data_IF_663935527900
#
_entry.id   IF_663935527900
#
_cell.length_a   1.000
_cell.length_b   1.000
_cell.length_c   1.000
_cell.angle_alpha   90.00
_cell.angle_beta   90.00
_cell.angle_gamma   90.00
#
_symmetry.space_group_name_H-M   'P 1'
#
loop_
_entity.id
_entity.type
_entity.pdbx_description
1 polymer ?
#
# COMPACT_ATOMS: atom_id res chain seq x y z
N UNK A 1 4.83 10.98 -17.66
CA UNK A 1 6.23 10.28 -16.06
C UNK A 1 5.22 8.97 -16.17
N UNK A 2 6.20 8.31 -16.31
CA UNK A 2 5.61 6.45 -16.33
C UNK A 2 5.41 6.10 -14.75
N UNK A 3 3.98 5.91 -14.28
CA UNK A 3 3.89 5.62 -13.36
C UNK A 3 2.69 6.39 -12.39
N UNK A 4 2.92 7.05 -12.74
CA UNK A 4 1.48 8.17 -12.52
C UNK A 4 0.13 7.92 -12.71
N UNK A 5 -0.73 7.95 -12.52
CA UNK A 5 -2.17 7.02 -12.84
C UNK A 5 -2.91 8.50 -13.58
N UNK A 6 -3.17 8.39 -14.79
CA UNK A 6 -4.06 9.23 -15.55
C UNK A 6 -5.05 10.06 -15.16
N UNK A 7 -6.02 9.24 -14.25
CA UNK A 7 -7.38 9.52 -12.90
C UNK A 7 -6.88 9.41 -11.51
N UNK A 8 -7.52 10.50 -10.74
CA UNK A 8 -7.07 9.71 -9.58
C UNK A 8 -7.66 8.60 -8.88
N UNK A 9 -6.79 7.99 -8.29
CA UNK A 9 -7.06 6.56 -8.04
C UNK A 9 -7.89 6.40 -6.68
N UNK A 10 -8.65 6.04 -6.18
CA UNK A 10 -9.28 5.67 -4.82
C UNK A 10 -8.54 4.73 -4.22
N UNK A 11 -7.69 3.67 -4.91
CA UNK A 11 -7.32 2.46 -4.49
C UNK A 11 -6.23 2.07 -4.65
N UNK A 12 -5.24 0.93 -4.68
CA UNK A 12 -3.87 1.23 -4.62
C UNK A 12 -3.69 0.56 -6.28
N UNK A 13 -2.84 0.40 -7.63
CA UNK A 13 -3.23 0.13 -8.27
C UNK A 13 -1.90 -0.20 -8.96
N UNK A 14 -1.45 -1.47 -9.26
CA UNK A 14 0.07 -2.38 -9.65
C UNK A 14 1.21 -1.75 -8.41
N UNK A 15 1.96 -0.55 -8.47
CA UNK A 15 2.92 -0.21 -7.71
C UNK A 15 2.77 0.97 -7.02
N UNK A 16 2.17 1.63 -7.17
CA UNK A 16 1.09 2.70 -7.35
C UNK A 16 0.35 2.74 -5.20
N UNK A 17 0.52 3.39 -4.70
CA UNK A 17 -0.68 3.11 -2.72
C UNK A 17 -1.04 4.33 -2.79
N UNK A 18 -2.01 4.57 -2.42
CA UNK A 18 -2.85 5.97 -1.76
C UNK A 18 -2.22 5.69 -0.75
N UNK A 19 -2.02 6.98 -0.08
CA UNK A 19 -2.36 7.58 1.61
C UNK A 19 -3.62 8.37 1.42
N UNK A 20 -4.60 7.26 2.48
CA UNK A 20 -5.77 8.16 2.54
C UNK A 20 -5.88 9.59 3.66
N UNK A 21 -4.63 9.24 4.39
CA UNK A 21 -4.18 10.82 5.11
C UNK A 21 -3.90 11.95 4.17
N UNK A 22 -4.93 12.94 4.04
CA UNK A 22 -5.08 14.19 2.85
C UNK A 22 -3.21 14.81 3.54
N UNK A 23 -2.67 15.55 2.15
CA UNK A 23 -1.56 16.30 2.52
C UNK A 23 -2.54 17.65 3.24
N UNK A 24 -1.17 18.05 3.90
CA UNK A 24 -2.06 19.46 4.28
C UNK A 24 -2.55 20.58 3.48
N UNK A 25 -2.39 20.33 2.33
CA UNK A 25 -3.21 21.31 1.08
C UNK A 25 -4.68 20.41 0.69
N UNK A 26 -4.85 19.50 1.59
CA UNK A 26 -5.68 18.13 1.37
C UNK A 26 -5.82 17.53 -0.33
N UNK A 27 -4.90 17.60 -0.85
CA UNK A 27 -4.12 16.94 -2.00
C UNK A 27 -4.22 14.85 -1.40
N UNK A 28 -4.30 14.05 -2.39
CA UNK A 28 -4.18 12.60 -2.59
C UNK A 28 -2.84 12.39 -2.58
N UNK A 29 -1.83 11.70 -1.65
CA UNK A 29 -0.73 11.31 -2.20
C UNK A 29 -0.61 9.82 -2.35
N UNK A 30 -0.10 9.93 -2.94
CA UNK A 30 0.45 8.89 -4.15
C UNK A 30 1.25 8.03 -3.19
N UNK A 31 2.65 6.95 -3.59
CA UNK A 31 3.89 6.28 -3.15
C UNK A 31 3.96 5.36 -4.22
N UNK A 32 4.93 5.79 -5.53
CA UNK A 32 5.06 4.94 -6.39
C UNK A 32 6.47 4.43 -6.08
N UNK A 33 6.17 2.75 -5.91
CA UNK A 33 7.31 1.78 -5.33
C UNK A 33 7.82 1.02 -6.76
N UNK A 34 7.35 1.11 -8.26
CA UNK A 34 8.00 0.69 -9.32
C UNK A 34 9.10 0.54 -9.51
N UNK A 35 10.47 1.30 -9.42
CA UNK A 35 11.60 1.54 -9.19
C UNK A 35 12.69 1.20 -7.75
N UNK A 36 11.65 2.20 -7.18
CA UNK A 36 12.50 2.16 -5.77
C UNK A 36 11.50 1.71 -4.79
N UNK A 37 11.85 1.08 -3.55
CA UNK A 37 10.96 0.42 -2.77
C UNK A 37 11.23 -0.72 -1.79
N UNK A 38 10.68 -0.93 -0.98
CA UNK A 38 11.16 -2.01 0.06
C UNK A 38 10.50 -3.10 -0.76
N UNK A 39 11.08 -4.96 -0.24
CA UNK A 39 10.05 -5.75 -0.50
C UNK A 39 8.84 -5.56 -0.40
N UNK A 40 7.85 -5.49 -0.13
CA UNK A 40 6.41 -5.16 -0.22
C UNK A 40 6.04 -4.67 -1.69
N UNK A 41 6.12 -4.14 -2.23
CA UNK A 41 6.41 -4.05 -3.91
C UNK A 41 6.23 -5.31 -4.46
N UNK A 42 6.37 -6.41 -3.93
CA UNK A 42 6.48 -7.55 -4.55
C UNK A 42 5.37 -8.71 -4.08
N UNK A 43 4.23 -7.96 -2.79
CA UNK A 43 2.96 -8.72 -2.15
C UNK A 43 2.16 -8.79 -3.34
N UNK A 44 1.85 -10.09 -4.15
CA UNK A 44 1.16 -10.14 -4.69
C UNK A 44 -0.99 -10.02 -4.38
N UNK A 45 -1.76 -9.82 -5.04
CA UNK A 45 -3.57 -9.40 -4.14
C UNK A 45 -3.74 -10.99 -4.32
N UNK A 46 -4.82 -10.87 -3.37
CA UNK A 46 -5.46 -12.14 -2.75
C UNK A 46 -6.82 -11.46 -2.62
N UNK A 47 -7.80 -11.99 -2.44
CA UNK A 47 -9.13 -11.51 -2.09
C UNK A 47 -9.47 -11.68 -0.37
N UNK A 48 -8.90 -12.83 -0.04
CA UNK A 48 -8.64 -13.46 1.73
C UNK A 48 -7.45 -13.01 1.67
N UNK A 49 -6.55 -12.18 2.10
CA UNK A 49 -4.92 -12.13 2.79
C UNK A 49 -4.37 -12.14 3.93
N UNK A 50 -3.68 -12.38 3.60
CA UNK A 50 -2.42 -13.08 5.15
C UNK A 50 -1.89 -11.51 5.98
N UNK A 51 -1.64 -10.37 4.93
CA UNK A 51 -0.99 -9.50 5.36
C UNK A 51 -1.72 -8.46 5.19
N UNK A 52 -1.69 -7.28 5.45
CA UNK A 52 -2.22 -6.11 5.45
C UNK A 52 -1.95 -4.33 4.96
N UNK A 53 -2.43 -3.57 4.52
CA UNK A 53 -1.63 -2.01 4.36
C UNK A 53 -2.50 -1.55 6.07
N UNK A 54 -1.59 -0.81 6.56
CA UNK A 54 -2.19 -0.15 7.44
C UNK A 54 -1.08 1.05 7.38
N UNK A 55 -1.76 2.45 7.54
CA UNK A 55 -1.28 3.38 7.58
C UNK A 55 -0.87 4.32 8.97
N UNK A 56 0.19 4.26 8.92
CA UNK A 56 0.92 4.82 10.35
C UNK A 56 1.50 6.31 10.25
N UNK A 57 0.88 7.57 11.01
CA UNK A 57 1.36 8.50 11.06
C UNK A 57 1.86 8.69 12.31
N UNK A 58 3.22 9.32 11.99
CA UNK A 58 4.07 9.83 13.08
C UNK A 58 4.54 10.91 13.01
N UNK A 59 4.10 11.60 13.98
CA UNK A 59 4.28 12.89 13.69
C UNK A 59 4.06 13.64 12.28
N UNK A 60 4.83 14.18 11.48
CA UNK A 60 4.36 14.84 10.29
C UNK A 60 4.36 14.13 9.08
N UNK A 61 5.01 12.80 9.23
CA UNK A 61 5.27 11.61 8.26
C UNK A 61 3.99 10.51 8.19
N UNK A 62 3.57 10.35 7.06
CA UNK A 62 2.94 9.13 7.12
C UNK A 62 3.69 8.10 6.60
N UNK A 63 3.62 6.65 7.02
CA UNK A 63 4.41 5.67 6.48
C UNK A 63 2.80 4.54 6.06
N UNK A 64 3.20 3.58 5.18
CA UNK A 64 2.26 2.52 4.92
C UNK A 64 3.25 1.35 5.49
N UNK A 65 2.78 0.44 6.73
CA UNK A 65 2.96 -0.20 6.88
C UNK A 65 2.72 -1.74 6.13
N UNK A 66 3.17 -3.47 6.50
CA UNK A 66 2.40 -3.92 5.88
C UNK A 66 2.54 -4.95 7.46
N UNK A 67 1.42 -5.18 7.56
CA UNK A 67 0.97 -5.99 8.99
C UNK A 67 0.47 -7.58 8.90
N UNK A 68 1.02 -8.38 9.81
CA UNK A 68 0.39 -9.47 9.41
C UNK A 68 -1.15 -9.70 10.03
N UNK A 69 -2.22 -10.26 9.49
CA UNK A 69 -3.72 -10.10 9.98
C UNK A 69 -4.20 -12.16 10.32
N UNK A 70 -2.98 -12.40 9.96
CA UNK A 70 -3.27 -14.01 10.34
C UNK A 70 -2.27 -15.15 10.66
N UNK A 71 -2.20 -15.63 11.21
CA UNK A 71 -1.21 -16.59 12.07
C UNK A 71 -0.39 -16.80 10.54
N UNK A 72 0.92 -16.88 9.99
CA UNK A 72 1.58 -17.49 9.04
C UNK A 72 2.86 -18.38 9.74
N UNK A 73 3.02 -19.27 8.60
CA UNK A 73 3.91 -20.09 8.63
C UNK A 73 4.97 -19.02 7.62
N UNK A 74 6.27 -19.91 8.06
CA UNK A 74 7.40 -19.90 7.11
C UNK A 74 7.80 -20.94 5.62
N UNK A 75 7.74 -19.80 4.49
CA UNK A 75 7.34 -20.14 2.80
C UNK A 75 5.83 -19.86 2.67
N UNK A 76 4.94 -19.74 3.42
CA UNK A 76 3.77 -18.91 3.24
C UNK A 76 3.88 -17.66 2.35
N UNK A 77 3.22 -17.24 0.82
CA UNK A 77 3.58 -16.50 0.42
C UNK A 77 2.58 -15.50 1.38
N UNK A 78 3.19 -14.47 1.47
CA UNK A 78 2.54 -12.85 1.47
C UNK A 78 1.71 -12.18 0.88
N UNK A 79 0.14 -11.88 0.52
CA UNK A 79 -0.42 -11.71 0.27
C UNK A 79 -1.84 -10.24 0.61
N UNK A 80 -1.69 -9.17 -0.45
CA UNK A 80 -2.36 -8.17 0.59
C UNK A 80 -3.46 -8.23 -0.37
N UNK A 81 -4.80 -6.99 -0.49
CA UNK A 81 -5.97 -6.84 -1.08
C UNK A 81 -5.61 -5.88 -1.47
N UNK A 82 -5.56 -5.06 -2.34
CA UNK A 82 -5.39 -4.19 -3.44
C UNK A 82 -6.60 -3.04 -3.30
N UNK A 83 -7.77 -3.71 -2.86
CA UNK A 83 -8.69 -2.48 -2.98
C UNK A 83 -9.31 -2.08 -1.90
N UNK A 84 -8.64 -3.08 -0.35
CA UNK A 84 -8.92 -2.58 0.72
C UNK A 84 -7.27 -2.60 1.99
N UNK A 85 -7.78 -1.52 2.09
CA UNK A 85 -6.47 -0.95 3.66
C UNK A 85 -7.19 -0.88 4.97
N UNK A 86 -6.90 -1.28 5.99
CA UNK A 86 -7.17 -1.43 7.57
C UNK A 86 -6.80 -0.14 8.16
#
# INVERSE_FOLDING_TARGET
MEGQPAAMMKQNSGYTMLLHERSVTRKFVYVEVLKCGSTTRFLSHACDPNVAFFEMQNRTTVKELTITIKSVNAGTQLTVNYDKQI
#
